data_IF_939389647690
#
_entry.id   IF_939389647690
#
_cell.length_a   1.000
_cell.length_b   1.000
_cell.length_c   1.000
_cell.angle_alpha   90.00
_cell.angle_beta   90.00
_cell.angle_gamma   90.00
#
_symmetry.space_group_name_H-M   'P 1'
#
loop_
_entity.id
_entity.type
_entity.pdbx_description
1 polymer ?
#
# COMPACT_ATOMS: atom_id res chain seq x y z
N UNK A 1 17.07 12.69 3.63
CA UNK A 1 15.27 12.14 2.62
C UNK A 1 15.23 10.65 3.70
N UNK A 2 14.24 10.50 4.18
CA UNK A 2 13.61 9.47 4.58
C UNK A 2 12.82 7.93 4.44
N UNK A 3 13.30 7.34 3.59
CA UNK A 3 12.49 5.90 2.75
C UNK A 3 11.57 5.56 3.85
N UNK A 4 10.35 5.19 3.45
CA UNK A 4 9.11 4.55 4.39
C UNK A 4 9.11 3.44 3.59
N UNK A 5 8.69 2.48 4.21
CA UNK A 5 8.10 1.30 4.03
C UNK A 5 7.22 0.51 4.69
N UNK A 6 5.55 0.89 3.79
CA UNK A 6 4.55 0.40 4.12
C UNK A 6 4.43 -1.51 4.01
N UNK A 7 4.77 -1.78 5.42
CA UNK A 7 4.95 -3.00 5.91
C UNK A 7 4.04 -4.44 6.30
N UNK A 8 3.96 -5.11 5.75
CA UNK A 8 2.92 -6.08 6.18
C UNK A 8 4.14 -7.79 6.86
N UNK A 9 4.12 -7.70 7.88
CA UNK A 9 4.85 -9.10 8.26
C UNK A 9 4.62 -10.12 7.65
N UNK A 10 3.21 -10.56 7.59
CA UNK A 10 2.44 -11.79 7.00
C UNK A 10 2.89 -11.89 5.37
N UNK A 11 3.48 -10.69 4.36
CA UNK A 11 3.44 -10.84 3.48
C UNK A 11 4.21 -10.84 2.72
N UNK A 12 5.34 -12.25 2.08
CA UNK A 12 6.62 -12.40 1.35
C UNK A 12 7.03 -11.34 1.15
N UNK A 13 6.56 -10.98 -0.06
CA UNK A 13 6.90 -9.62 -0.59
C UNK A 13 7.35 -9.00 -0.18
N UNK A 14 6.45 -8.51 0.60
CA UNK A 14 6.74 -6.98 1.68
C UNK A 14 8.32 -7.36 2.45
N UNK A 15 8.06 -8.38 2.94
CA UNK A 15 9.53 -9.49 3.82
C UNK A 15 10.92 -9.28 2.52
N UNK A 16 10.74 -9.84 1.59
CA UNK A 16 11.14 -9.69 0.69
C UNK A 16 11.96 -8.02 -0.05
N UNK A 17 11.42 -7.04 -0.21
CA UNK A 17 11.02 -5.70 0.28
C UNK A 17 12.08 -5.18 1.10
N UNK A 18 11.81 -5.15 2.49
CA UNK A 18 12.44 -4.65 3.56
C UNK A 18 13.59 -5.16 3.14
N UNK A 19 14.04 -6.83 3.50
CA UNK A 19 15.47 -6.85 3.09
C UNK A 19 16.12 -6.45 2.43
N UNK A 20 15.77 -6.43 0.89
CA UNK A 20 16.43 -5.58 -0.38
C UNK A 20 17.16 -4.21 0.36
N UNK A 21 15.86 -3.21 1.03
CA UNK A 21 16.66 -1.94 1.40
C UNK A 21 17.85 -2.02 2.61
N UNK A 22 17.61 -3.37 3.44
CA UNK A 22 18.44 -3.82 4.32
C UNK A 22 20.16 -4.09 3.54
N UNK A 23 19.93 -4.53 2.45
CA UNK A 23 21.34 -5.29 2.06
C UNK A 23 21.90 -3.99 1.04
N UNK A 24 20.99 -3.38 0.92
CA UNK A 24 21.61 -1.93 -0.05
C UNK A 24 22.22 -1.12 1.31
N UNK A 25 21.95 -1.32 2.74
CA UNK A 25 22.32 -0.35 3.31
C UNK A 25 21.54 0.45 3.93
N UNK A 26 20.21 0.63 3.01
CA UNK A 26 18.77 1.70 3.54
C UNK A 26 18.08 0.98 4.69
N UNK A 27 18.13 1.63 5.44
CA UNK A 27 17.36 2.08 7.22
C UNK A 27 15.74 2.54 6.87
N UNK A 28 14.77 1.50 6.38
CA UNK A 28 13.80 2.61 5.93
C UNK A 28 13.25 2.37 7.39
N UNK A 29 12.50 3.85 7.57
CA UNK A 29 11.02 3.86 8.65
C UNK A 29 10.29 2.66 8.30
N UNK A 30 9.90 1.78 9.02
CA UNK A 30 8.97 0.82 9.10
C UNK A 30 7.43 1.09 9.76
N UNK A 31 6.63 1.25 8.75
CA UNK A 31 4.81 1.96 9.07
C UNK A 31 4.17 0.64 8.66
N UNK A 32 3.78 -0.13 9.67
CA UNK A 32 2.89 -1.28 10.15
C UNK A 32 1.48 -0.31 9.27
N UNK A 33 1.37 -0.72 8.27
CA UNK A 33 -0.19 0.27 7.14
C UNK A 33 -1.26 -0.52 7.68
N UNK A 34 -1.33 -1.44 8.63
CA UNK A 34 -2.69 -2.76 8.79
C UNK A 34 -2.80 -2.09 10.56
N UNK A 35 -1.74 -2.07 11.10
CA UNK A 35 -2.35 -1.11 12.76
C UNK A 35 -2.05 0.35 12.76
N UNK A 36 -2.54 0.95 11.42
CA UNK A 36 -2.74 2.76 11.44
C UNK A 36 -3.93 2.67 10.93
N UNK A 37 -4.69 3.73 11.04
CA UNK A 37 -5.65 4.33 10.14
C UNK A 37 -5.36 5.48 9.25
N UNK A 38 -5.69 5.31 7.94
CA UNK A 38 -5.42 6.77 6.99
C UNK A 38 -6.34 7.64 6.88
N UNK A 39 -6.21 8.59 6.82
CA UNK A 39 -7.65 9.81 6.11
C UNK A 39 -7.29 9.39 4.57
N UNK A 40 -8.60 9.57 3.94
CA UNK A 40 -8.39 9.58 2.70
C UNK A 40 -7.46 10.80 2.01
N UNK A 41 -6.84 11.96 2.35
CA UNK A 41 -5.97 12.62 2.03
C UNK A 41 -4.50 11.89 2.31
N UNK A 42 -4.15 11.07 3.27
CA UNK A 42 -3.37 10.18 2.72
C UNK A 42 -3.15 9.31 2.00
N UNK A 43 -4.52 8.67 1.62
CA UNK A 43 -4.24 7.42 0.68
C UNK A 43 -4.08 8.41 -0.31
N UNK A 44 -4.89 9.47 -1.10
CA UNK A 44 -4.53 10.42 -2.07
C UNK A 44 -2.77 10.96 -2.26
N UNK A 45 -2.26 10.90 -1.55
CA UNK A 45 -1.13 11.48 -1.81
C UNK A 45 0.14 10.03 -1.66
N UNK A 46 -0.01 8.83 -1.16
CA UNK A 46 0.08 7.65 -1.62
C UNK A 46 0.27 7.42 -3.32
N UNK A 47 -1.41 7.12 -3.65
CA UNK A 47 -1.38 7.46 -5.15
C UNK A 47 -0.52 8.34 -5.97
N UNK A 48 -0.34 9.78 -5.53
CA UNK A 48 0.09 10.84 -6.51
C UNK A 48 1.38 10.45 -6.09
N UNK A 49 2.01 9.49 -5.42
CA UNK A 49 3.68 9.17 -4.92
C UNK A 49 4.31 8.38 -6.02
N UNK A 50 2.77 7.36 -5.92
CA UNK A 50 2.79 6.16 -7.30
C UNK A 50 2.94 6.28 -8.72
N UNK A 51 1.98 7.59 -8.83
CA UNK A 51 2.24 7.89 -10.06
C UNK A 51 0.78 7.14 -10.89
N UNK A 52 0.05 6.76 -9.63
CA UNK A 52 -1.33 6.10 -10.52
C UNK A 52 -2.05 7.35 -10.09
N UNK A 53 -3.21 6.95 -11.58
CA UNK A 53 -4.53 8.17 -11.78
C UNK A 53 -5.80 6.86 -11.57
N UNK A 54 -5.77 5.94 -10.70
CA UNK A 54 -6.66 5.02 -10.51
C UNK A 54 -6.32 4.64 -9.19
N UNK A 55 -6.89 4.66 -8.26
CA UNK A 55 -6.91 4.15 -6.47
C UNK A 55 -7.30 2.66 -7.00
N UNK A 56 -8.08 2.27 -7.31
CA UNK A 56 -8.32 0.93 -7.43
C UNK A 56 -6.36 -0.19 -8.29
N UNK A 57 -5.50 0.64 -8.71
CA UNK A 57 -4.38 -0.34 -8.87
C UNK A 57 -3.59 -0.14 -7.56
N UNK A 58 -3.93 0.40 -6.12
CA UNK A 58 -3.40 0.75 -4.98
C UNK A 58 -3.77 -0.55 -4.24
N UNK A 59 -5.28 -1.19 -4.41
CA UNK A 59 -6.19 -1.80 -3.79
C UNK A 59 -6.13 -3.65 -4.10
N UNK A 60 -6.03 -4.54 -3.28
CA UNK A 60 -5.90 -5.90 -3.37
C UNK A 60 -7.30 -6.17 -4.51
N UNK A 61 -7.40 -6.22 -5.64
CA UNK A 61 -8.66 -6.79 -6.24
C UNK A 61 -8.96 -7.76 -5.89
N UNK A 62 -8.06 -9.37 -6.18
CA UNK A 62 -8.26 -10.14 -5.71
C UNK A 62 -8.74 -10.91 -4.20
N UNK A 63 -8.65 -10.01 -3.80
CA UNK A 63 -9.26 -10.31 -2.09
C UNK A 63 -10.70 -10.69 -2.20
N UNK A 64 -11.01 -11.56 -0.97
CA UNK A 64 -12.92 -11.93 -1.09
C UNK A 64 -13.09 -10.81 -1.04
N UNK A 65 -13.14 -10.02 0.19
CA UNK A 65 -13.87 -8.59 0.63
C UNK A 65 -13.52 -7.52 -0.41
N UNK A 66 -12.83 -7.59 -1.05
CA UNK A 66 -12.71 -7.23 -2.47
C UNK A 66 -14.10 -7.29 -3.50
N UNK A 67 -14.41 -8.43 -3.24
CA UNK A 67 -15.17 -8.88 -3.95
C UNK A 67 -16.45 -8.96 -3.54
N UNK A 68 -16.81 -8.83 -2.18
CA UNK A 68 -18.49 -9.10 -1.37
C UNK A 68 -18.92 -7.09 -1.45
N UNK A 69 -17.51 -6.51 -1.24
CA UNK A 69 -17.84 -5.01 -0.73
C UNK A 69 -18.44 -4.82 -2.49
N UNK A 70 -18.21 -5.34 -3.46
CA UNK A 70 -18.24 -4.61 -5.16
C UNK A 70 -17.26 -3.59 -5.03
N UNK A 71 -16.26 -3.70 -4.93
CA UNK A 71 -15.13 -2.27 -5.22
C UNK A 71 -14.83 -2.58 -6.53
N UNK A 72 -15.04 -3.67 -7.31
CA UNK A 72 -14.84 -3.12 -8.76
C UNK A 72 -15.90 -2.25 -9.58
N UNK A 73 -17.31 -1.90 -8.78
CA UNK A 73 -18.05 -1.12 -9.95
C UNK A 73 -17.88 -0.37 -10.18
N UNK A 74 -17.63 0.16 -11.52
CA UNK A 74 -16.95 1.43 -12.18
C UNK A 74 -18.04 2.94 -12.01
N UNK A 75 -18.97 3.18 -11.61
CA UNK A 75 -19.29 3.87 -10.98
C UNK A 75 -19.20 4.17 -9.37
N UNK A 76 -18.48 3.66 -9.05
CA UNK A 76 -18.08 4.27 -7.50
C UNK A 76 -16.35 5.59 -7.74
N UNK A 77 -17.13 6.69 -7.19
CA UNK A 77 -15.84 7.58 -6.68
C UNK A 77 -14.90 7.22 -6.67
N UNK A 78 -13.43 7.63 -6.77
CA UNK A 78 -12.35 6.99 -6.46
C UNK A 78 -11.74 8.27 -5.94
#
# INVERSE_FOLDING_TARGET
MSIIIYHNPSCSKSCETLALLENHQIQPQVELYLQKTYSVAELQAIADKLGISDIRQMMRTKDELYKELGLDNPTLSQ
#
